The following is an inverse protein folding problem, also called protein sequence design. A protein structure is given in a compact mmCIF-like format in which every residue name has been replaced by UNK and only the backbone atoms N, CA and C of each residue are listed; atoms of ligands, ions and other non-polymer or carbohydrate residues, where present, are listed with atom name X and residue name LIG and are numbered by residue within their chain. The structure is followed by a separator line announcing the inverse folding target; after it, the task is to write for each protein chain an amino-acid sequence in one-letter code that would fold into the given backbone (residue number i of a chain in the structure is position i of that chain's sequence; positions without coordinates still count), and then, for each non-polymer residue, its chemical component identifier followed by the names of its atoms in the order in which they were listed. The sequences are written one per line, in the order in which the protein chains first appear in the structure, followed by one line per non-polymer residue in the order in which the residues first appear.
data_IF_425619056978
#
_entry.id   IF_425619056978
#
_cell.length_a   1.000
_cell.length_b   1.000
_cell.length_c   1.000
_cell.angle_alpha   90.00
_cell.angle_beta   90.00
_cell.angle_gamma   90.00
#
_symmetry.space_group_name_H-M   'P 1'
#
loop_
_entity.id
_entity.type
_entity.pdbx_description
1 polymer ?
#
# COMPACT_ATOMS: atom_id res chain seq x y z
N UNK A 1 -8.72 -17.24 -6.30
CA UNK A 1 -9.24 -16.54 -7.61
C UNK A 1 -10.27 -15.85 -7.53
N UNK A 2 -11.40 -15.90 -6.33
CA UNK A 2 -12.46 -14.86 -6.81
C UNK A 2 -12.57 -13.56 -7.06
N UNK A 3 -11.29 -13.18 -7.01
CA UNK A 3 -11.67 -11.83 -6.61
C UNK A 3 -10.97 -11.29 -8.30
N UNK A 4 -10.26 -12.05 -8.97
CA UNK A 4 -9.88 -12.01 -10.35
C UNK A 4 -10.82 -12.49 -11.80
N UNK A 5 -12.02 -13.26 -10.94
CA UNK A 5 -13.37 -13.77 -11.95
C UNK A 5 -14.42 -12.50 -11.79
N UNK A 6 -14.50 -11.27 -11.39
CA UNK A 6 -14.88 -10.37 -10.77
C UNK A 6 -14.16 -9.02 -11.67
N UNK A 7 -13.27 -9.53 -11.64
CA UNK A 7 -12.28 -8.03 -12.57
C UNK A 7 -12.72 -7.78 -13.92
N UNK A 8 -12.66 -6.85 -14.72
CA UNK A 8 -12.56 -6.40 -16.18
C UNK A 8 -11.31 -6.48 -16.23
N UNK A 9 -10.67 -7.32 -17.09
CA UNK A 9 -9.22 -7.22 -17.61
C UNK A 9 -9.22 -6.67 -19.18
N UNK A 10 -9.76 -6.21 -19.82
CA UNK A 10 -10.35 -5.56 -20.91
C UNK A 10 -9.71 -6.52 -22.21
N UNK A 11 -8.96 -7.66 -21.81
CA UNK A 11 -8.12 -8.71 -22.66
C UNK A 11 -8.23 -10.22 -22.16
N UNK A 12 -8.33 -11.38 -22.72
CA UNK A 12 -8.63 -12.62 -22.31
C UNK A 12 -7.54 -12.99 -21.92
N UNK A 13 -6.12 -12.85 -22.58
CA UNK A 13 -4.60 -12.88 -22.76
C UNK A 13 -4.44 -12.21 -20.95
N UNK A 14 -4.40 -10.80 -20.78
CA UNK A 14 -4.18 -10.85 -19.16
C UNK A 14 -4.86 -11.52 -18.38
N UNK A 15 -5.87 -11.83 -19.11
CA UNK A 15 -6.39 -12.98 -17.46
C UNK A 15 -5.73 -14.36 -17.54
N UNK A 16 -5.29 -14.45 -18.69
CA UNK A 16 -4.69 -15.84 -18.64
C UNK A 16 -3.34 -15.76 -17.74
N UNK A 17 -2.49 -14.64 -17.85
CA UNK A 17 -0.96 -14.19 -17.52
C UNK A 17 -1.70 -13.77 -15.78
N UNK A 18 -2.69 -13.31 -15.72
CA UNK A 18 -2.61 -13.10 -14.19
C UNK A 18 -2.87 -14.72 -13.26
N UNK A 19 -4.19 -15.09 -14.67
CA UNK A 19 -3.74 -17.11 -14.01
C UNK A 19 -2.74 -17.48 -13.60
N UNK A 20 -1.39 -17.41 -14.47
CA UNK A 20 -0.47 -18.00 -14.71
C UNK A 20 0.62 -17.45 -13.31
N UNK A 21 0.68 -16.39 -13.12
CA UNK A 21 1.66 -16.00 -12.29
C UNK A 21 0.84 -16.00 -11.22
N UNK A 22 -0.17 -16.33 -10.59
CA UNK A 22 -1.03 -16.06 -9.61
C UNK A 22 -1.04 -17.84 -8.88
N UNK A 23 -0.77 -18.89 -10.21
CA UNK A 23 -0.48 -20.16 -9.61
C UNK A 23 0.91 -20.14 -9.57
N UNK A 24 1.77 -19.15 -9.80
CA UNK A 24 3.43 -19.52 -9.69
C UNK A 24 3.82 -18.74 -8.26
N UNK A 25 2.99 -18.21 -7.99
CA UNK A 25 3.41 -17.47 -6.75
C UNK A 25 3.48 -18.10 -5.57
N UNK A 26 5.01 -17.36 -4.66
CA UNK A 26 4.91 -18.28 -3.40
C UNK A 26 5.39 -17.18 -2.65
N UNK A 27 5.55 -17.54 -1.45
CA UNK A 27 6.41 -16.54 -0.34
C UNK A 27 6.98 -15.64 -1.03
N UNK A 28 7.18 -14.51 -0.75
CA UNK A 28 8.04 -12.76 -1.07
C UNK A 28 8.65 -12.62 -0.12
N UNK A 29 9.58 -11.94 -0.23
CA UNK A 29 10.59 -11.19 1.31
C UNK A 29 10.03 -9.32 0.53
N UNK A 30 9.33 -9.54 1.92
CA UNK A 30 8.60 -8.32 1.95
C UNK A 30 9.34 -6.81 2.75
N UNK A 31 10.97 -7.07 3.19
CA UNK A 31 11.29 -6.72 4.08
C UNK A 31 12.92 -6.27 3.63
N UNK A 32 13.23 -5.57 3.25
CA UNK A 32 14.80 -4.83 3.29
C UNK A 32 15.79 -4.39 4.55
N UNK A 33 17.01 -4.16 4.88
CA UNK A 33 17.65 -4.32 5.57
C UNK A 33 18.11 -2.64 5.27
N UNK A 34 18.19 -2.34 3.99
CA UNK A 34 18.85 -1.05 3.37
C UNK A 34 17.96 -0.92 2.37
N UNK A 35 17.79 0.32 2.60
CA UNK A 35 16.79 1.18 1.87
C UNK A 35 16.00 2.90 2.53
N UNK A 36 15.16 3.42 1.13
CA UNK A 36 14.13 4.19 1.54
C UNK A 36 13.11 3.82 1.96
N UNK A 37 12.17 3.76 3.17
CA UNK A 37 10.91 3.02 2.71
C UNK A 37 10.38 3.38 4.40
N UNK A 38 9.55 3.11 4.66
CA UNK A 38 8.28 3.07 5.63
C UNK A 38 9.30 1.72 7.08
N UNK A 39 9.75 2.09 8.32
CA UNK A 39 10.34 0.98 9.41
C UNK A 39 8.96 -0.08 9.40
N UNK A 40 9.24 -1.68 9.49
CA UNK A 40 7.93 -2.25 10.03
C UNK A 40 7.91 -1.91 10.99
N UNK A 41 6.53 -2.14 11.79
CA UNK A 41 6.25 -1.42 13.13
C UNK A 41 6.68 -2.24 14.50
N UNK A 42 6.99 -3.80 14.70
CA UNK A 42 7.57 -4.35 15.23
C UNK A 42 9.28 -4.58 15.18
N UNK A 43 10.04 -4.19 14.13
CA UNK A 43 11.25 -4.07 14.05
C UNK A 43 11.83 -3.16 13.45
N UNK A 44 12.35 -2.05 13.87
CA UNK A 44 13.10 -0.96 13.28
C UNK A 44 14.48 -1.20 12.59
N UNK A 45 15.05 -2.21 12.75
CA UNK A 45 16.36 -2.58 11.79
C UNK A 45 15.90 -2.84 10.33
N UNK A 46 14.81 -3.41 9.96
CA UNK A 46 14.01 -3.51 8.74
C UNK A 46 13.37 -2.37 8.35
N UNK A 47 13.12 -2.19 6.96
CA UNK A 47 12.39 -1.28 6.00
C UNK A 47 11.18 -2.26 4.96
N UNK A 48 9.87 -1.91 4.81
CA UNK A 48 9.01 -2.71 3.78
C UNK A 48 9.60 -2.18 2.83
N UNK A 49 9.46 -3.17 1.99
CA UNK A 49 10.08 -2.97 0.21
C UNK A 49 8.92 -1.99 -0.53
N UNK A 50 9.72 -1.89 -1.71
CA UNK A 50 8.63 -0.93 -2.30
C UNK A 50 7.43 -1.54 -3.07
N UNK A 51 7.57 -2.79 -3.34
CA UNK A 51 6.77 -3.59 -4.53
C UNK A 51 5.24 -3.96 -2.94
N UNK A 52 5.97 -4.02 -1.54
CA UNK A 52 4.70 -4.72 -0.49
C UNK A 52 4.06 -3.05 -0.07
N UNK A 53 4.76 -2.02 0.24
CA UNK A 53 4.08 -0.96 0.50
C UNK A 53 3.35 -0.04 -0.86
N UNK A 54 3.27 -0.84 -1.98
CA UNK A 54 2.57 -0.01 -3.10
C UNK A 54 1.40 -0.77 -3.24
N UNK A 55 0.66 -1.77 -2.23
CA UNK A 55 -0.51 -2.33 -2.52
C UNK A 55 -2.24 -1.97 -2.59
N UNK A 56 -2.17 -0.88 -1.47
CA UNK A 56 -3.84 -0.72 -1.73
C UNK A 56 -3.58 0.85 -1.14
N UNK A 57 -2.47 2.00 -1.40
CA UNK A 57 -2.24 3.25 -1.22
C UNK A 57 -3.38 4.00 -2.13
N UNK A 58 -4.24 3.31 -3.25
CA UNK A 58 -5.52 4.14 -3.28
C UNK A 58 -6.21 4.04 -2.52
N UNK A 59 -6.50 3.22 -1.66
CA UNK A 59 -6.99 3.74 -0.60
C UNK A 59 -6.94 5.19 0.02
N UNK A 60 -5.29 5.21 0.51
CA UNK A 60 -4.64 6.29 1.10
C UNK A 60 -5.21 7.44 0.16
N UNK A 61 -5.02 7.64 -0.62
CA UNK A 61 -5.52 8.56 -1.63
C UNK A 61 -7.33 9.21 -1.54
N UNK A 62 -7.61 8.90 -1.11
CA UNK A 62 -9.26 9.07 -0.91
C UNK A 62 -9.55 10.31 0.22
N UNK A 63 -8.24 9.52 1.53
CA UNK A 63 -8.31 10.61 2.66
C UNK A 63 -7.08 11.44 2.85
N UNK A 64 -6.40 11.29 1.85
CA UNK A 64 -4.85 12.19 1.39
C UNK A 64 -5.21 13.79 1.94
N UNK A 65 -6.09 14.24 0.98
CA UNK A 65 -6.36 15.54 0.89
C UNK A 65 -6.40 16.44 2.26
N UNK A 66 -7.14 15.42 3.38
CA UNK A 66 -7.27 16.31 4.81
C UNK A 66 -5.49 15.99 5.23
N UNK A 67 -4.67 15.60 4.87
CA UNK A 67 -3.24 15.38 5.60
C UNK A 67 -2.44 16.60 4.91
N UNK A 68 -2.42 16.90 3.34
CA UNK A 68 -1.72 17.21 2.52
C UNK A 68 -2.49 18.77 1.96
N UNK A 69 -3.11 19.03 1.88
CA UNK A 69 -3.58 19.89 1.48
C UNK A 69 -3.54 20.41 0.05
N UNK A 70 -2.85 19.86 -0.97
CA UNK A 70 -1.74 19.47 -2.03
C UNK A 70 -1.15 20.39 -1.95
N UNK A 71 -0.26 20.07 -0.72
CA UNK A 71 1.36 20.14 -0.64
C UNK A 71 2.13 19.04 -0.37
N UNK A 72 2.69 18.51 -1.32
CA UNK A 72 3.80 16.80 -1.05
C UNK A 72 4.24 16.92 -0.30
N UNK A 73 5.07 18.17 0.16
CA UNK A 73 6.18 18.19 1.06
C UNK A 73 6.04 18.65 2.25
N UNK A 74 5.21 17.94 2.82
CA UNK A 74 5.05 18.83 4.61
C UNK A 74 5.21 20.40 4.62
N UNK A 75 4.03 21.35 4.19
CA UNK A 75 4.35 22.86 4.45
C UNK A 75 3.12 23.45 4.88
N UNK A 76 1.79 22.58 5.02
CA UNK A 76 0.29 22.98 5.59
C UNK A 76 0.27 22.52 7.08
N UNK A 77 0.19 23.16 7.94
CA UNK A 77 -0.17 22.58 8.95
C UNK A 77 -1.85 21.97 9.02
N UNK A 78 -1.55 20.76 8.44
CA UNK A 78 -2.45 20.12 8.78
C UNK A 78 -3.38 20.01 10.18
N UNK A 79 -4.43 19.97 10.08
CA UNK A 79 -5.49 19.44 11.12
C UNK A 79 -5.18 18.48 12.37
N UNK A 80 -4.46 17.25 11.41
CA UNK A 80 -4.44 16.21 11.87
C UNK A 80 -2.74 15.93 12.09
N UNK A 81 -2.09 15.49 13.09
CA UNK A 81 -0.78 14.97 13.32
C UNK A 81 -0.93 13.78 13.16
N UNK A 82 0.48 13.15 12.68
CA UNK A 82 0.57 12.15 11.71
C UNK A 82 0.78 11.04 13.36
N UNK A 83 0.87 11.37 14.29
CA UNK A 83 0.53 10.13 15.98
C UNK A 83 -0.48 10.34 16.10
N UNK A 84 -1.57 10.79 15.61
CA UNK A 84 -3.13 10.96 15.88
C UNK A 84 -3.40 9.61 15.39
N UNK A 85 -2.83 9.22 13.88
CA UNK A 85 -3.63 8.13 13.21
C UNK A 85 -3.38 6.86 13.82
N UNK A 86 -3.92 5.93 14.46
CA UNK A 86 -3.59 4.58 15.05
C UNK A 86 -4.60 3.33 15.02
N UNK A 87 -4.07 2.74 14.63
CA UNK A 87 -5.21 1.76 14.36
C UNK A 87 -6.63 1.24 14.42
N UNK A 88 -6.98 2.11 15.35
CA UNK A 88 -8.45 2.24 15.73
C UNK A 88 -9.17 3.27 14.98
N UNK A 89 -8.37 4.18 14.35
CA UNK A 89 -8.63 5.12 13.52
C UNK A 89 -8.99 4.71 12.02
N UNK A 90 -7.67 3.76 11.86
CA UNK A 90 -7.78 3.51 10.09
C UNK A 90 -9.09 2.40 10.07
N UNK A 91 -9.25 1.16 11.32
CA UNK A 91 -9.94 0.56 11.08
C UNK A 91 -11.92 1.17 10.86
N UNK A 92 -11.26 2.11 11.70
CA UNK A 92 -12.77 2.85 11.64
C UNK A 92 -13.14 3.36 10.02
N UNK A 93 -11.78 4.34 9.31
CA UNK A 93 -12.04 4.78 8.16
C UNK A 93 -12.27 4.01 6.54
#
# INVERSE_FOLDING_TARGET
EECLSKMNLYSEETRHEFKCTLSRLNQWECSDYLGFGTPIPWDTEVVVESLSDSSLYMAFYTVSHFFNEGDMHRGRKSLLRPQQMNDQVWEYL
#
